data_IF_977584140996
#
_entry.id   IF_977584140996
#
_cell.length_a   1.000
_cell.length_b   1.000
_cell.length_c   1.000
_cell.angle_alpha   90.00
_cell.angle_beta   90.00
_cell.angle_gamma   90.00
#
_symmetry.space_group_name_H-M   'P 1'
#
loop_
_entity.id
_entity.type
_entity.pdbx_description
1 polymer ?
#
# COMPACT_ATOMS: atom_id res chain seq x y z
N UNK A 1 3.89 -10.63 -12.94
CA UNK A 1 4.64 -9.00 -12.81
C UNK A 1 6.42 -9.32 -12.89
N UNK A 2 6.87 -8.39 -13.87
CA UNK A 2 8.38 -8.07 -13.73
C UNK A 2 9.63 -7.90 -12.94
N UNK A 3 9.74 -8.81 -11.69
CA UNK A 3 10.71 -8.49 -10.76
C UNK A 3 11.33 -7.24 -10.64
N UNK A 4 12.19 -7.38 -11.78
CA UNK A 4 12.80 -5.78 -11.53
C UNK A 4 12.22 -4.58 -11.53
N UNK A 5 10.68 -4.29 -12.40
CA UNK A 5 9.54 -3.77 -12.22
C UNK A 5 9.26 -3.38 -10.94
N UNK A 6 9.11 -4.29 -9.69
CA UNK A 6 8.84 -4.61 -9.12
C UNK A 6 9.99 -3.84 -7.54
N UNK A 7 10.95 -4.62 -7.64
CA UNK A 7 12.30 -4.12 -7.09
C UNK A 7 12.18 -2.65 -7.29
N UNK A 8 12.17 -2.35 -8.73
CA UNK A 8 12.70 -0.69 -8.88
C UNK A 8 11.78 0.11 -7.89
N UNK A 9 10.15 -0.30 -8.05
CA UNK A 9 9.06 0.89 -7.91
C UNK A 9 9.42 0.61 -6.27
N UNK A 10 9.78 -0.36 -5.78
CA UNK A 10 10.27 -0.50 -4.30
C UNK A 10 11.18 0.87 -3.68
N UNK A 11 12.34 0.53 -4.40
CA UNK A 11 13.43 1.30 -4.39
C UNK A 11 13.01 2.62 -4.45
N UNK A 12 12.52 3.09 -5.33
CA UNK A 12 12.48 4.38 -5.71
C UNK A 12 11.50 5.06 -4.73
N UNK A 13 10.34 4.47 -4.17
CA UNK A 13 9.56 4.19 -2.62
C UNK A 13 10.67 4.70 -1.45
N UNK A 14 11.69 4.14 -1.42
CA UNK A 14 12.49 3.82 0.02
C UNK A 14 13.35 5.21 -0.23
N UNK A 15 13.48 5.19 -1.35
CA UNK A 15 14.70 6.49 -1.97
C UNK A 15 14.02 7.33 -1.95
N UNK A 16 12.80 7.93 -2.06
CA UNK A 16 12.36 9.09 -2.20
C UNK A 16 12.31 10.35 -1.06
N UNK A 17 13.25 11.13 -0.54
CA UNK A 17 13.30 11.93 0.65
C UNK A 17 12.18 12.87 0.77
N UNK A 18 11.31 12.84 0.09
CA UNK A 18 10.32 13.86 0.27
C UNK A 18 9.90 14.57 1.39
N UNK A 19 10.07 15.81 1.60
CA UNK A 19 10.70 16.48 3.29
C UNK A 19 9.33 16.57 3.93
N UNK A 20 8.05 16.24 3.60
CA UNK A 20 6.86 15.97 4.56
C UNK A 20 6.50 14.80 5.11
N UNK A 21 5.86 15.11 6.34
CA UNK A 21 5.57 13.19 7.04
C UNK A 21 4.41 12.77 6.54
N UNK A 22 3.27 13.77 6.19
CA UNK A 22 2.21 12.77 5.34
C UNK A 22 2.82 11.99 3.86
N UNK A 23 3.71 12.55 3.47
CA UNK A 23 4.13 12.06 1.83
C UNK A 23 4.70 10.95 2.37
N UNK A 24 5.58 11.07 3.88
CA UNK A 24 6.39 9.63 4.01
C UNK A 24 5.34 8.39 4.44
N UNK A 25 4.74 8.76 5.06
CA UNK A 25 3.62 8.04 5.71
C UNK A 25 2.75 7.46 4.62
N UNK A 26 2.37 7.69 3.42
CA UNK A 26 2.11 7.07 2.23
C UNK A 26 2.79 6.59 1.10
N UNK A 27 4.13 7.23 1.45
CA UNK A 27 4.97 5.87 0.35
C UNK A 27 5.52 4.87 1.36
N UNK A 28 5.57 4.93 2.94
CA UNK A 28 5.49 3.90 3.49
C UNK A 28 4.42 2.76 3.68
N UNK A 29 2.81 3.20 3.68
CA UNK A 29 2.43 2.31 2.80
C UNK A 29 2.03 1.60 1.78
N UNK A 30 2.42 2.41 0.65
CA UNK A 30 2.69 2.37 -0.81
C UNK A 30 3.35 0.90 -0.89
N UNK A 31 5.26 1.04 -0.56
CA UNK A 31 5.91 -0.06 -0.53
C UNK A 31 5.35 -1.22 0.25
N UNK A 32 4.70 -0.93 1.54
CA UNK A 32 4.36 -2.45 2.08
C UNK A 32 3.58 -3.15 1.48
N UNK A 33 2.42 -2.83 1.23
CA UNK A 33 1.61 -3.16 0.46
C UNK A 33 2.20 -4.00 -0.93
N UNK A 34 3.12 -3.36 -2.09
CA UNK A 34 3.59 -3.91 -2.58
C UNK A 34 4.49 -5.27 -2.48
N UNK A 35 5.67 -5.07 -0.98
CA UNK A 35 6.51 -5.82 -1.15
C UNK A 35 5.27 -7.39 -0.08
N UNK A 36 4.51 -7.02 0.62
CA UNK A 36 3.87 -8.10 1.01
C UNK A 36 2.87 -8.64 -0.22
N UNK A 37 2.11 -8.54 -0.89
CA UNK A 37 1.93 -8.92 -1.86
C UNK A 37 2.74 -9.53 -3.10
N UNK A 38 3.54 -8.84 -3.06
CA UNK A 38 4.75 -10.02 -3.82
C UNK A 38 5.80 -10.90 -3.11
N UNK A 39 5.34 -10.84 -1.77
CA UNK A 39 6.24 -11.64 -0.71
C UNK A 39 8.03 -10.82 -0.78
N UNK A 40 8.47 -9.70 -1.41
CA UNK A 40 9.51 -9.07 -1.14
C UNK A 40 10.09 -9.07 0.03
N UNK A 41 11.36 -9.54 0.64
CA UNK A 41 12.51 -9.18 1.65
C UNK A 41 13.00 -8.21 1.31
N UNK A 42 13.48 -7.30 2.11
CA UNK A 42 13.93 -6.05 2.33
C UNK A 42 15.84 -6.26 2.27
N UNK A 43 15.96 -7.80 2.25
CA UNK A 43 17.13 -8.16 1.61
C UNK A 43 17.28 -8.38 -0.02
N UNK A 44 15.62 -9.32 -0.72
CA UNK A 44 16.13 -8.87 -1.66
C UNK A 44 15.89 -7.63 -2.89
N UNK A 45 15.20 -6.22 -2.27
CA UNK A 45 15.06 -5.27 -2.41
C UNK A 45 16.60 -4.90 -2.81
N UNK A 46 17.42 -4.84 -1.19
CA UNK A 46 18.65 -4.45 -1.32
C UNK A 46 19.88 -4.91 -2.42
N UNK A 47 19.76 -6.60 -2.18
CA UNK A 47 20.02 -7.48 -2.96
C UNK A 47 19.47 -8.65 -4.07
N UNK A 48 19.35 -7.86 -4.85
CA UNK A 48 18.28 -8.86 -5.64
C UNK A 48 18.62 -10.04 -6.34
N UNK A 49 18.60 -11.21 -5.97
CA UNK A 49 18.79 -12.39 -6.43
C UNK A 49 18.97 -13.07 -7.61
N UNK A 50 19.60 -13.15 -8.10
CA UNK A 50 19.76 -14.01 -9.50
C UNK A 50 18.55 -15.50 -9.88
N UNK A 51 17.75 -15.09 -8.14
CA UNK A 51 16.72 -16.27 -8.16
C UNK A 51 16.18 -16.36 -9.46
N UNK A 52 15.61 -18.21 -9.94
CA UNK A 52 15.45 -18.19 -11.59
C UNK A 52 13.75 -17.86 -12.05
N UNK A 53 12.59 -16.66 -11.29
CA UNK A 53 12.04 -16.05 -11.89
C UNK A 53 12.04 -14.80 -12.30
N UNK A 54 12.21 -14.61 -13.10
CA UNK A 54 11.91 -13.18 -13.52
C UNK A 54 10.42 -12.64 -13.87
N UNK A 55 9.58 -13.40 -13.02
CA UNK A 55 8.12 -13.03 -13.03
C UNK A 55 8.12 -13.13 -11.30
N UNK A 56 7.31 -12.63 -10.73
CA UNK A 56 6.81 -12.46 -9.36
C UNK A 56 4.83 -12.45 -9.48
N UNK A 57 4.86 -13.30 -8.67
CA UNK A 57 3.37 -13.68 -8.73
C UNK A 57 2.48 -13.39 -7.32
N UNK A 58 1.42 -12.54 -7.03
CA UNK A 58 0.59 -12.09 -5.98
C UNK A 58 0.40 -13.18 -5.18
N UNK A 59 1.15 -13.43 -4.29
CA UNK A 59 0.96 -14.23 -2.62
C UNK A 59 -0.35 -13.91 -1.86
N UNK A 60 -0.87 -12.50 -2.33
CA UNK A 60 -2.39 -12.17 -1.53
C UNK A 60 -2.75 -11.69 -2.74
N UNK A 61 -4.31 -12.69 -2.55
CA UNK A 61 -5.22 -12.24 -3.31
C UNK A 61 -6.03 -11.30 -2.81
N UNK A 62 -7.01 -11.14 -4.13
CA UNK A 62 -7.69 -9.74 -4.56
C UNK A 62 -8.57 -9.47 -3.01
N UNK A 63 -9.03 -10.96 -2.22
CA UNK A 63 -9.94 -11.35 -0.97
C UNK A 63 -8.90 -10.31 -0.11
N UNK A 64 -7.96 -11.09 0.30
CA UNK A 64 -6.99 -11.06 1.38
C UNK A 64 -6.77 -8.98 1.41
N UNK A 65 -6.60 -8.55 0.15
CA UNK A 65 -6.57 -7.13 0.12
C UNK A 65 -7.54 -6.18 0.39
N UNK A 66 -8.99 -7.04 0.16
CA UNK A 66 -9.94 -6.30 0.85
C UNK A 66 -10.35 -6.52 2.15
N UNK A 67 -10.36 -7.57 2.72
CA UNK A 67 -10.25 -7.44 4.38
C UNK A 67 -9.33 -6.69 5.12
N UNK A 68 -7.97 -6.38 4.20
CA UNK A 68 -6.98 -5.25 5.00
C UNK A 68 -7.93 -3.50 4.90
N UNK A 69 -8.19 -3.55 3.57
CA UNK A 69 -9.19 -2.28 3.45
C UNK A 69 -10.11 -1.68 4.45
N UNK A 70 -10.77 -3.27 4.77
CA UNK A 70 -12.42 -3.04 5.62
C UNK A 70 -11.42 -3.33 6.97
N UNK A 71 -10.22 -3.56 7.32
CA UNK A 71 -10.10 -3.27 8.98
C UNK A 71 -9.57 -1.96 8.81
N UNK A 72 -8.97 -1.35 7.68
CA UNK A 72 -8.04 0.13 8.34
C UNK A 72 -9.39 0.72 7.79
N UNK A 73 -10.69 0.68 7.42
CA UNK A 73 -11.56 1.59 7.36
C UNK A 73 -12.01 1.30 8.88
N UNK A 74 -12.48 0.21 9.06
CA UNK A 74 -13.01 0.00 10.50
C UNK A 74 -12.11 0.67 11.59
N UNK A 75 -10.64 0.48 11.69
CA UNK A 75 -10.17 1.81 12.23
C UNK A 75 -10.32 2.95 11.96
N UNK A 76 -10.32 3.62 10.72
CA UNK A 76 -10.58 4.52 10.66
C UNK A 76 -12.30 5.05 11.63
N UNK A 77 -12.94 4.71 11.17
CA UNK A 77 -14.09 5.04 11.38
C UNK A 77 -14.31 5.24 12.99
N UNK A 78 -13.62 4.11 14.01
CA UNK A 78 -13.17 3.55 15.55
C UNK A 78 -12.57 5.16 15.59
N UNK A 79 -11.46 5.40 15.25
CA UNK A 79 -10.25 6.73 15.31
C UNK A 79 -11.71 7.74 15.33
N UNK A 80 -12.43 8.36 14.12
CA UNK A 80 -13.44 9.35 14.33
C UNK A 80 -14.36 8.96 15.15
N UNK A 81 -15.03 8.29 15.63
CA UNK A 81 -16.08 7.90 16.57
C UNK A 81 -15.48 8.52 17.98
N UNK A 82 -14.32 8.05 18.43
CA UNK A 82 -13.69 8.23 19.63
C UNK A 82 -12.84 9.49 19.57
N UNK A 83 -12.35 10.29 18.51
CA UNK A 83 -12.32 12.03 18.09
C UNK A 83 -11.02 11.88 17.86
N UNK A 84 -10.05 10.57 17.52
CA UNK A 84 -8.35 10.50 18.06
C UNK A 84 -8.34 11.56 16.95
N UNK A 85 -8.03 12.84 16.34
CA UNK A 85 -8.02 13.23 15.08
C UNK A 85 -6.46 13.07 14.24
N UNK A 86 -5.47 12.72 15.34
CA UNK A 86 -4.57 12.27 14.97
C UNK A 86 -4.09 10.81 14.35
N UNK A 87 -4.50 9.81 15.13
CA UNK A 87 -5.01 8.43 14.85
C UNK A 87 -6.10 8.66 13.01
N UNK A 88 -6.80 9.22 13.15
CA UNK A 88 -7.36 9.55 12.19
C UNK A 88 -6.78 9.75 10.84
N UNK A 89 -5.69 10.92 10.66
CA UNK A 89 -5.28 11.65 9.49
C UNK A 89 -4.40 10.41 9.45
N UNK A 90 -3.14 9.80 10.15
CA UNK A 90 -2.82 8.63 9.63
C UNK A 90 -3.56 7.78 9.05
N UNK A 91 -4.39 6.98 9.73
CA UNK A 91 -5.46 6.23 8.76
C UNK A 91 -5.40 6.24 7.70
N UNK A 92 -6.05 7.81 7.98
CA UNK A 92 -6.05 8.28 6.21
C UNK A 92 -4.85 7.90 4.93
N UNK A 93 -4.42 8.82 5.60
CA UNK A 93 -2.45 8.80 4.99
C UNK A 93 -1.77 7.41 4.65
N UNK A 94 -2.33 5.98 5.71
CA UNK A 94 -2.27 4.95 5.24
C UNK A 94 -3.00 4.45 4.16
N UNK A 95 -4.47 4.34 4.07
CA UNK A 95 -5.29 3.97 3.06
C UNK A 95 -4.85 4.23 1.76
N UNK A 96 -4.14 5.70 1.79
CA UNK A 96 -4.02 6.43 0.50
C UNK A 96 -2.67 5.90 0.05
N UNK A 97 -1.87 5.29 0.90
CA UNK A 97 -0.37 4.70 0.19
C UNK A 97 -0.88 3.21 0.03
N UNK A 98 -1.77 2.63 0.84
CA UNK A 98 -2.57 1.12 0.08
C UNK A 98 -2.83 1.38 -1.36
N UNK A 99 -4.03 2.87 -1.41
CA UNK A 99 -4.72 2.59 -2.64
C UNK A 99 -3.20 2.67 -3.98
N UNK A 100 -2.78 3.35 -3.57
CA UNK A 100 -1.59 3.47 -4.48
C UNK A 100 -0.56 2.29 -4.61
N UNK A 101 -0.39 1.41 -3.75
CA UNK A 101 0.31 0.14 -3.86
C UNK A 101 -0.59 -0.92 -4.81
N UNK A 102 -1.86 -0.96 -4.38
CA UNK A 102 -2.76 -1.56 -5.20
C UNK A 102 -2.76 -0.95 -6.63
N UNK A 103 -3.01 0.46 -7.06
CA UNK A 103 -2.90 0.38 -8.38
C UNK A 103 -1.69 0.39 -8.90
N UNK A 104 -0.49 0.33 -8.48
CA UNK A 104 0.85 -0.41 -9.33
C UNK A 104 0.36 -1.47 -9.78
N UNK A 105 -0.06 -3.10 -9.19
CA UNK A 105 -0.30 -4.55 -9.66
C UNK A 105 -1.86 -4.45 -10.51
N UNK A 106 -2.69 -3.72 -9.73
CA UNK A 106 -4.17 -3.94 -9.96
C UNK A 106 -5.07 -2.18 -9.98
N UNK A 107 -5.23 -1.64 -11.05
CA UNK A 107 -5.61 -0.46 -11.30
C UNK A 107 -7.34 -1.08 -11.39
N UNK A 108 -8.41 -2.22 -11.46
CA UNK A 108 -9.67 -1.75 -11.81
C UNK A 108 -9.55 -2.32 -10.23
N UNK A 109 -9.07 -3.07 -9.34
CA UNK A 109 -9.17 -2.94 -7.84
C UNK A 109 -8.63 -1.98 -7.02
N UNK A 110 -8.00 -1.41 -7.74
CA UNK A 110 -7.76 0.29 -6.91
C UNK A 110 -8.75 1.15 -7.22
N UNK A 111 -9.10 0.88 -8.45
CA UNK A 111 -10.53 2.42 -8.60
C UNK A 111 -11.41 1.76 -7.78
N UNK A 112 -11.91 0.85 -7.57
CA UNK A 112 -12.96 -0.26 -6.68
C UNK A 112 -12.65 0.39 -5.05
N UNK A 113 -11.71 -0.52 -4.45
CA UNK A 113 -11.16 0.29 -3.22
C UNK A 113 -11.12 1.83 -3.12
N UNK A 114 -11.08 2.47 -4.10
CA UNK A 114 -10.75 4.16 -3.94
C UNK A 114 -12.87 4.98 -4.01
N UNK A 115 -13.32 3.86 -4.57
CA UNK A 115 -14.61 4.33 -4.65
C UNK A 115 -15.09 4.21 -3.22
N UNK A 116 -15.13 3.06 -2.59
CA UNK A 116 -15.64 2.21 -1.39
C UNK A 116 -15.01 3.37 -0.05
N UNK A 117 -13.59 3.30 -0.43
CA UNK A 117 -13.00 4.65 0.52
C UNK A 117 -13.76 6.00 0.71
N UNK A 118 -13.89 6.76 -0.55
CA UNK A 118 -14.37 7.63 -0.78
C UNK A 118 -15.90 7.99 -0.14
N UNK A 119 -16.26 6.83 -0.81
CA UNK A 119 -17.99 7.38 -0.56
C UNK A 119 -18.04 7.12 1.42
N UNK A 120 -17.37 6.12 1.94
CA UNK A 120 -17.68 6.05 3.14
C UNK A 120 -17.16 7.04 3.85
N UNK A 121 -15.63 7.28 3.75
CA UNK A 121 -14.81 7.77 4.64
C UNK A 121 -14.04 9.09 4.23
N UNK A 122 -14.32 9.72 2.98
CA UNK A 122 -13.66 10.68 2.80
C UNK A 122 -12.01 10.84 2.68
N UNK A 123 -11.47 9.98 1.81
CA UNK A 123 -10.60 9.92 1.67
C UNK A 123 -9.62 10.03 -0.09
N UNK A 124 -9.48 11.20 -0.28
CA UNK A 124 -8.99 11.61 -1.29
C UNK A 124 -7.79 11.71 -1.03
#
# INVERSE_FOLDING_TARGET
MEKSKVIKKVRELIHDKGLFGDALTIRRAEYAVIMQTFGITWDEVKHPSDSFSWFLEMQRSETDLRQELDSMLKTLNLAKTKGLRWDEKDTKLMIKGFLKGVEFFNQNLSREFSFIAHRNYDVA
#
